data_IF_469252126342
#
_entry.id   IF_469252126342
#
_cell.length_a   1.000
_cell.length_b   1.000
_cell.length_c   1.000
_cell.angle_alpha   90.00
_cell.angle_beta   90.00
_cell.angle_gamma   90.00
#
_symmetry.space_group_name_H-M   'P 1'
#
loop_
_entity.id
_entity.type
_entity.pdbx_description
1 polymer ?
#
# COMPACT_ATOMS: atom_id res chain seq x y z
N UNK A 1 6.64 -2.07 -11.55
CA UNK A 1 5.82 -3.27 -11.13
C UNK A 1 5.39 -2.88 -9.30
N UNK A 2 6.90 -3.25 -8.44
CA UNK A 2 6.08 -2.31 -7.42
C UNK A 2 5.87 -1.20 -7.09
N UNK A 3 6.38 -0.01 -7.37
CA UNK A 3 6.06 1.40 -7.22
C UNK A 3 4.48 1.40 -8.26
N UNK A 4 3.79 0.62 -9.02
CA UNK A 4 2.71 0.74 -9.31
C UNK A 4 1.75 0.26 -8.42
N UNK A 5 2.29 -0.97 -7.65
CA UNK A 5 1.17 -1.88 -7.05
C UNK A 5 1.09 -1.06 -5.75
N UNK A 6 2.03 -0.63 -5.28
CA UNK A 6 2.41 0.17 -3.81
C UNK A 6 1.43 1.81 -4.44
N UNK A 7 1.77 2.06 -5.35
CA UNK A 7 0.14 3.33 -5.94
C UNK A 7 -1.25 2.99 -6.16
N UNK A 8 -1.27 1.63 -6.47
CA UNK A 8 -2.52 0.52 -6.46
C UNK A 8 -3.03 0.71 -5.56
N UNK A 9 -2.43 0.18 -4.24
CA UNK A 9 -2.59 -0.24 -2.71
C UNK A 9 -2.81 1.24 -2.19
N UNK A 10 -2.10 2.21 -2.58
CA UNK A 10 -1.98 3.84 -1.61
C UNK A 10 -3.93 4.44 -2.25
N UNK A 11 -3.76 4.24 -3.88
CA UNK A 11 -5.19 4.89 -4.47
C UNK A 11 -6.40 4.14 -3.71
N UNK A 12 -5.90 2.49 -3.46
CA UNK A 12 -7.28 2.10 -2.78
C UNK A 12 -7.62 2.15 -1.61
N UNK A 13 -6.73 2.71 -0.78
CA UNK A 13 -6.78 3.45 0.68
C UNK A 13 -7.87 4.50 0.53
N UNK A 14 -6.91 5.37 -0.13
CA UNK A 14 -7.42 7.12 -0.39
C UNK A 14 -8.96 6.54 -1.02
N UNK A 15 -9.66 5.96 -1.92
CA UNK A 15 -10.79 5.58 -2.21
C UNK A 15 -11.83 5.44 -1.08
N UNK A 16 -11.47 4.50 -0.42
CA UNK A 16 -12.02 4.06 0.96
C UNK A 16 -12.39 5.25 2.10
N UNK A 17 -10.91 6.19 1.65
CA UNK A 17 -11.40 7.26 2.64
C UNK A 17 -12.81 8.55 2.05
N UNK A 18 -12.46 8.30 0.64
CA UNK A 18 -13.70 9.35 0.11
C UNK A 18 -15.03 8.81 0.17
N UNK A 19 -14.80 7.54 0.13
CA UNK A 19 -16.24 6.27 0.46
C UNK A 19 -16.85 6.75 1.93
N UNK A 20 -15.89 6.48 2.77
CA UNK A 20 -16.53 6.47 4.43
C UNK A 20 -16.96 8.22 4.64
N UNK A 21 -16.12 9.18 3.80
CA UNK A 21 -16.22 10.44 4.30
C UNK A 21 -17.70 11.18 3.57
N UNK A 22 -17.61 10.81 2.30
CA UNK A 22 -19.14 10.94 1.36
C UNK A 22 -20.42 10.29 2.25
N UNK A 23 -20.47 8.78 2.57
CA UNK A 23 -21.34 8.05 3.01
C UNK A 23 -21.68 8.90 4.53
N UNK A 24 -20.59 8.95 5.41
CA UNK A 24 -20.74 9.74 6.77
C UNK A 24 -21.45 10.87 6.56
N UNK A 25 -20.56 11.99 5.38
CA UNK A 25 -21.30 13.61 5.12
C UNK A 25 -22.85 12.96 4.79
N UNK A 26 -23.35 11.93 3.64
CA UNK A 26 -24.52 11.61 3.62
C UNK A 26 -25.97 11.36 4.24
N UNK A 27 -25.38 10.64 5.43
CA UNK A 27 -25.77 10.35 6.96
C UNK A 27 -26.12 10.89 7.60
N UNK A 28 -25.42 12.33 7.75
CA UNK A 28 -25.25 13.32 8.68
C UNK A 28 -26.64 13.64 9.57
N UNK A 29 -27.42 13.88 8.61
CA UNK A 29 -28.61 14.12 9.50
C UNK A 29 -29.59 13.17 10.03
N UNK A 30 -29.61 11.80 9.00
CA UNK A 30 -29.99 10.49 9.82
C UNK A 30 -29.12 10.30 11.44
N UNK A 31 -27.75 10.25 11.37
CA UNK A 31 -27.36 10.07 12.55
C UNK A 31 -27.60 10.96 13.68
N UNK A 32 -28.04 12.46 13.22
CA UNK A 32 -28.67 13.61 14.13
C UNK A 32 -29.44 13.23 15.03
N UNK A 33 -30.41 12.92 13.82
CA UNK A 33 -31.79 12.47 14.39
C UNK A 33 -32.15 11.49 15.24
N UNK A 34 -30.97 10.22 15.46
CA UNK A 34 -30.58 9.68 16.49
C UNK A 34 -29.79 9.04 17.54
N UNK A 35 -29.47 10.35 17.79
CA UNK A 35 -27.98 10.82 18.71
C UNK A 35 -27.03 9.24 18.07
N UNK A 36 -26.57 9.60 16.87
CA UNK A 36 -25.51 7.94 16.60
C UNK A 36 -24.46 8.98 16.16
N UNK A 37 -24.38 9.90 15.88
CA UNK A 37 -23.21 11.15 15.11
C UNK A 37 -21.91 10.28 15.98
N UNK A 38 -21.38 10.18 17.13
CA UNK A 38 -20.33 10.25 17.93
C UNK A 38 -19.75 9.11 17.70
N UNK A 39 -20.91 8.06 18.28
CA UNK A 39 -20.52 6.69 17.81
C UNK A 39 -20.03 5.83 16.55
N UNK A 40 -21.30 6.79 15.20
CA UNK A 40 -20.04 6.14 14.41
C UNK A 40 -19.15 6.82 13.50
N UNK A 41 -19.00 8.46 13.97
CA UNK A 41 -17.65 8.80 13.69
C UNK A 41 -16.72 7.95 13.85
N UNK A 42 -16.39 7.66 15.76
CA UNK A 42 -15.37 6.82 16.09
C UNK A 42 -15.25 5.43 15.04
N UNK A 43 -16.33 4.80 15.00
CA UNK A 43 -16.24 3.30 13.93
C UNK A 43 -16.22 3.67 12.83
N UNK A 44 -16.29 4.57 12.01
CA UNK A 44 -15.61 5.45 10.85
C UNK A 44 -14.29 5.08 11.12
N UNK A 45 -13.66 6.14 12.00
CA UNK A 45 -12.23 6.40 12.04
C UNK A 45 -11.53 5.14 12.77
N UNK A 46 -12.16 3.79 13.31
CA UNK A 46 -11.56 3.16 13.77
C UNK A 46 -11.25 2.08 12.13
N UNK A 47 -12.31 2.25 11.59
CA UNK A 47 -12.19 1.04 10.69
C UNK A 47 -10.99 1.58 9.16
N UNK A 48 -11.38 3.61 9.12
CA UNK A 48 -10.56 4.00 8.34
C UNK A 48 -8.80 3.86 9.29
N UNK A 49 -8.70 3.90 10.06
CA UNK A 49 -7.04 3.84 11.00
C UNK A 49 -6.95 2.32 10.72
N UNK A 50 -7.51 1.15 10.87
CA UNK A 50 -6.88 -0.18 10.85
C UNK A 50 -6.52 -0.09 9.54
N UNK A 51 -7.73 0.18 8.25
CA UNK A 51 -7.42 -0.35 6.63
C UNK A 51 -6.32 0.57 6.83
N UNK A 52 -6.08 1.78 6.93
CA UNK A 52 -4.71 2.36 6.48
C UNK A 52 -3.38 1.95 7.12
N UNK A 53 -3.43 1.65 8.37
CA UNK A 53 -2.14 0.78 9.02
C UNK A 53 -1.89 -0.33 8.43
N UNK A 54 -2.82 -1.11 8.25
CA UNK A 54 -2.77 -2.72 7.30
C UNK A 54 -2.18 -2.53 6.10
N UNK A 55 -2.25 -1.75 5.37
CA UNK A 55 -1.77 -1.58 3.87
C UNK A 55 -0.28 -0.68 4.00
N UNK A 56 -0.28 0.08 4.80
CA UNK A 56 0.67 0.62 5.52
C UNK A 56 1.62 -0.35 5.54
N UNK A 57 1.38 -1.13 6.88
CA UNK A 57 2.11 -2.47 7.60
C UNK A 57 3.01 -3.01 6.13
N UNK A 58 1.74 -3.81 5.14
CA UNK A 58 2.08 -4.53 4.23
C UNK A 58 2.98 -3.60 2.72
N UNK A 59 3.02 -2.34 2.57
CA UNK A 59 3.88 -1.76 1.69
C UNK A 59 5.37 -1.59 2.32
N UNK A 60 5.37 -1.49 3.70
CA UNK A 60 6.29 -1.20 4.43
C UNK A 60 7.51 -2.62 4.51
N UNK A 61 6.83 -3.70 5.01
CA UNK A 61 7.40 -5.17 5.52
C UNK A 61 7.45 -5.80 3.63
N UNK A 62 7.16 -5.22 2.60
CA UNK A 62 6.98 -5.79 1.37
C UNK A 62 8.21 -5.11 0.39
N UNK A 63 8.46 -4.14 1.10
CA UNK A 63 10.00 -3.59 0.40
C UNK A 63 11.32 -4.02 1.17
N UNK A 64 11.22 -4.22 2.46
CA UNK A 64 12.40 -5.34 3.57
C UNK A 64 12.30 -6.63 2.74
N UNK A 65 11.68 -7.17 2.61
CA UNK A 65 11.44 -8.65 2.53
C UNK A 65 12.11 -8.89 1.14
N UNK A 66 11.83 -7.97 0.08
CA UNK A 66 12.07 -7.67 -1.48
C UNK A 66 13.80 -8.07 -1.15
N UNK A 67 14.47 -6.87 -0.75
CA UNK A 67 15.49 -6.50 -0.70
C UNK A 67 16.46 -8.04 -0.58
N UNK A 68 15.81 -8.81 0.59
CA UNK A 68 16.16 -10.12 1.09
C UNK A 68 16.26 -11.28 0.61
N UNK A 69 15.12 -11.06 -0.30
CA UNK A 69 15.13 -12.56 -1.52
C UNK A 69 15.37 -12.45 -2.52
N UNK A 70 15.69 -10.69 -2.92
CA UNK A 70 16.47 -10.89 -4.63
C UNK A 70 17.52 -10.47 -4.12
N UNK A 71 18.16 -9.75 -3.22
CA UNK A 71 19.51 -9.71 -3.39
C UNK A 71 20.85 -10.31 -4.03
N UNK A 72 20.33 -11.35 -3.50
CA UNK A 72 21.09 -12.97 -3.74
C UNK A 72 20.98 -13.14 -5.39
N UNK A 73 19.74 -13.10 -5.89
CA UNK A 73 19.68 -13.39 -7.85
C UNK A 73 19.95 -12.09 -8.39
N UNK A 74 19.86 -10.77 -8.14
CA UNK A 74 19.78 -9.76 -8.47
C UNK A 74 21.96 -9.93 -8.41
N UNK A 75 22.58 -10.16 -7.54
CA UNK A 75 23.46 -10.08 -7.54
C UNK A 75 24.63 -11.39 -8.43
N UNK A 76 23.75 -12.45 -8.81
CA UNK A 76 24.23 -13.52 -9.44
C UNK A 76 23.80 -12.78 -11.32
N UNK A 77 22.44 -12.44 -11.58
CA UNK A 77 22.48 -11.87 -12.68
C UNK A 77 23.14 -11.11 -12.89
N UNK A 78 23.62 -9.98 -12.29
CA UNK A 78 24.91 -9.26 -12.65
C UNK A 78 26.35 -9.67 -12.73
N UNK A 79 26.70 -10.37 -11.82
CA UNK A 79 27.73 -11.88 -12.73
C UNK A 79 27.47 -11.97 -13.83
N UNK A 80 26.44 -13.19 -14.07
CA UNK A 80 26.50 -13.37 -15.44
C UNK A 80 26.78 -11.94 -16.36
N UNK A 81 26.00 -11.07 -16.24
CA UNK A 81 25.85 -9.84 -17.38
C UNK A 81 27.53 -9.11 -17.35
N UNK A 82 27.97 -9.12 -15.66
CA UNK A 82 29.80 -8.51 -16.58
C UNK A 82 30.10 -9.44 -17.06
N UNK A 83 30.27 -11.06 -16.75
CA UNK A 83 31.19 -12.23 -17.78
C UNK A 83 30.56 -12.29 -19.11
N UNK A 84 29.32 -11.91 -19.28
CA UNK A 84 28.52 -11.75 -21.04
C UNK A 84 29.86 -10.64 -21.36
N UNK A 85 29.76 -9.23 -21.28
CA UNK A 85 30.65 -8.16 -21.34
C UNK A 85 31.59 -8.44 -21.36
N UNK A 86 32.70 -9.32 -20.35
CA UNK A 86 33.99 -9.05 -20.59
C UNK A 86 33.93 -10.49 -21.79
N UNK A 87 33.32 -11.26 -22.27
CA UNK A 87 33.60 -12.41 -22.87
C UNK A 87 33.75 -11.54 -24.42
N UNK A 88 32.56 -10.40 -24.63
CA UNK A 88 32.61 -9.81 -25.70
C UNK A 88 33.27 -8.50 -25.82
N UNK A 89 34.08 -8.43 -25.19
CA UNK A 89 35.50 -7.77 -25.26
C UNK A 89 36.56 -7.87 -25.55
N UNK A 90 36.56 -9.26 -25.39
CA UNK A 90 38.06 -10.26 -25.23
C UNK A 90 37.90 -10.77 -27.05
N UNK A 91 36.48 -11.36 -27.68
CA UNK A 91 36.45 -11.16 -29.08
C UNK A 91 36.84 -9.96 -30.44
#
# INVERSE_FOLDING_TARGET
>A
MFRRDSAAAAFAVVAVWLIYAFTFWSMWKAFESTNLLIPMAILGAIVLFLNTASTFAMIRHYSEDKSAIYGTDIYYLDQIRKARQHKGATE
#
